data_IF_328810313432
#
_entry.id   IF_328810313432
#
_cell.length_a   1.000
_cell.length_b   1.000
_cell.length_c   1.000
_cell.angle_alpha   90.00
_cell.angle_beta   90.00
_cell.angle_gamma   90.00
#
_symmetry.space_group_name_H-M   'P 1'
#
loop_
_entity.id
_entity.type
_entity.pdbx_description
1 polymer ?
#
# COMPACT_ATOMS: atom_id res chain seq x y z
N UNK A 1 -44.57 -27.69 15.71
CA UNK A 1 -44.28 -27.95 14.27
C UNK A 1 -42.67 -27.12 14.52
N UNK A 2 -41.71 -27.68 13.88
CA UNK A 2 -40.41 -27.48 13.98
C UNK A 2 -39.94 -26.61 12.88
N UNK A 3 -39.70 -25.41 13.09
CA UNK A 3 -39.38 -24.77 11.39
C UNK A 3 -38.38 -25.42 11.20
N UNK A 4 -38.28 -26.35 10.16
CA UNK A 4 -37.17 -26.41 9.21
C UNK A 4 -36.36 -25.06 8.72
N UNK A 5 -35.29 -24.86 9.58
CA UNK A 5 -34.65 -23.66 8.87
C UNK A 5 -34.48 -24.06 6.94
N UNK A 6 -34.31 -23.03 6.73
CA UNK A 6 -34.39 -22.57 5.39
C UNK A 6 -32.94 -23.08 4.68
N UNK A 7 -32.64 -24.18 3.96
CA UNK A 7 -31.65 -24.75 3.40
C UNK A 7 -30.37 -23.53 2.83
N UNK A 8 -29.37 -23.32 3.92
CA UNK A 8 -28.69 -21.74 3.38
C UNK A 8 -27.16 -22.66 3.12
N UNK A 9 -26.79 -22.88 1.75
CA UNK A 9 -25.27 -23.58 1.36
C UNK A 9 -24.60 -22.26 1.16
N UNK A 10 -23.18 -22.54 2.08
CA UNK A 10 -22.30 -21.44 1.80
C UNK A 10 -21.10 -21.25 0.71
N UNK A 11 -20.81 -20.48 0.32
CA UNK A 11 -19.69 -19.77 -0.44
C UNK A 11 -18.74 -19.99 0.30
N UNK A 12 -17.65 -20.31 0.69
CA UNK A 12 -16.19 -19.72 0.95
C UNK A 12 -15.23 -18.78 -0.20
N UNK A 13 -14.44 -18.03 0.71
CA UNK A 13 -13.00 -17.18 -0.08
C UNK A 13 -12.35 -16.98 0.89
N UNK A 14 -11.54 -17.27 0.26
CA UNK A 14 -9.97 -16.71 1.18
C UNK A 14 -9.10 -15.85 0.28
N UNK A 15 -9.37 -14.63 1.50
CA UNK A 15 -7.83 -13.84 0.82
C UNK A 15 -6.60 -13.47 1.38
N UNK A 16 -5.61 -13.03 0.71
CA UNK A 16 -4.27 -12.87 1.57
C UNK A 16 -3.88 -11.09 1.13
N UNK A 17 -4.08 -10.25 2.03
CA UNK A 17 -4.05 -9.33 2.68
C UNK A 17 -2.83 -8.46 3.83
N UNK A 18 -2.63 -7.30 3.27
CA UNK A 18 -1.48 -6.96 4.83
C UNK A 18 -2.38 -7.09 5.73
N UNK A 19 -1.80 -6.65 6.93
CA UNK A 19 -2.22 -6.98 8.72
C UNK A 19 -3.05 -5.40 8.83
N UNK A 20 -2.31 -4.22 7.47
CA UNK A 20 -2.97 -2.95 8.05
C UNK A 20 -4.09 -2.97 7.38
N UNK A 21 -4.58 -3.82 6.53
CA UNK A 21 -5.51 -3.47 5.48
C UNK A 21 -6.89 -4.74 6.36
N UNK A 22 -6.79 -5.28 7.11
CA UNK A 22 -8.15 -6.53 7.53
C UNK A 22 -8.91 -5.77 8.02
N UNK A 23 -9.47 -4.35 9.17
CA UNK A 23 -10.25 -4.08 8.87
C UNK A 23 -10.91 -3.09 7.68
N UNK A 24 -10.22 -3.04 6.69
CA UNK A 24 -10.48 -2.14 5.12
C UNK A 24 -11.72 -3.09 4.38
N UNK A 25 -10.96 -4.80 4.64
CA UNK A 25 -11.21 -5.91 4.18
C UNK A 25 -12.64 -6.20 4.67
N UNK A 26 -12.41 -6.54 5.96
CA UNK A 26 -13.45 -7.48 6.75
C UNK A 26 -14.85 -6.65 6.67
N UNK A 27 -14.64 -4.80 6.59
CA UNK A 27 -15.86 -3.94 6.91
C UNK A 27 -16.60 -3.71 5.34
N UNK A 28 -15.26 -3.47 4.37
CA UNK A 28 -15.83 -3.55 3.15
C UNK A 28 -16.20 -5.02 2.60
N UNK A 29 -15.92 -6.03 2.96
CA UNK A 29 -16.11 -7.63 1.98
C UNK A 29 -17.65 -7.67 3.05
N UNK A 30 -18.02 -7.09 4.39
CA UNK A 30 -19.65 -7.21 4.35
C UNK A 30 -20.91 -6.41 3.93
N UNK A 31 -20.05 -5.19 3.04
CA UNK A 31 -21.09 -4.89 2.49
C UNK A 31 -21.30 -5.72 1.06
N UNK A 32 -20.43 -7.11 0.77
CA UNK A 32 -20.76 -7.52 -0.03
C UNK A 32 -21.39 -8.73 -0.18
N UNK A 33 -21.91 -8.89 1.00
CA UNK A 33 -22.40 -9.89 2.21
C UNK A 33 -21.50 -10.83 2.36
N UNK A 34 -19.87 -10.72 2.56
CA UNK A 34 -19.54 -11.92 3.46
C UNK A 34 -19.38 -11.68 4.32
N UNK A 35 -19.80 -12.58 5.55
CA UNK A 35 -19.06 -12.43 6.54
C UNK A 35 -17.75 -13.52 6.89
N UNK A 36 -17.04 -12.78 8.15
CA UNK A 36 -15.95 -12.99 8.49
C UNK A 36 -16.23 -14.63 8.71
N UNK A 37 -15.09 -16.12 8.59
CA UNK A 37 -15.53 -16.93 9.28
C UNK A 37 -14.17 -17.18 10.18
N UNK A 38 -12.89 -17.01 10.25
CA UNK A 38 -11.76 -17.06 10.00
C UNK A 38 -10.50 -16.20 10.24
N UNK A 39 -9.69 -15.99 10.78
CA UNK A 39 -8.62 -14.74 10.51
C UNK A 39 -7.25 -15.83 10.82
N UNK A 40 -6.42 -15.76 9.85
CA UNK A 40 -5.18 -16.66 10.31
C UNK A 40 -4.11 -15.99 10.17
N UNK A 41 -3.86 -15.60 11.64
CA UNK A 41 -2.59 -14.81 11.61
C UNK A 41 -1.18 -15.28 12.10
N UNK A 42 0.18 -14.55 10.71
CA UNK A 42 1.51 -15.32 11.05
C UNK A 42 1.71 -14.78 11.96
N UNK A 43 3.14 -15.55 12.83
CA UNK A 43 3.61 -15.73 13.69
C UNK A 43 4.37 -13.90 13.23
N UNK A 44 5.01 -13.90 12.10
CA UNK A 44 5.24 -12.50 12.15
C UNK A 44 4.76 -11.16 11.87
N UNK A 45 5.10 -10.06 12.26
CA UNK A 45 4.17 -8.94 12.31
C UNK A 45 4.48 -8.50 10.94
N UNK A 46 5.24 -8.85 10.18
CA UNK A 46 5.30 -8.01 8.17
C UNK A 46 4.70 -9.48 7.29
N UNK A 47 4.24 -10.37 7.79
CA UNK A 47 3.52 -11.33 7.18
C UNK A 47 1.75 -11.05 6.81
N UNK A 48 1.74 -11.47 5.54
CA UNK A 48 0.37 -11.22 4.91
C UNK A 48 -0.99 -11.90 5.69
N UNK A 49 -1.97 -11.63 6.14
CA UNK A 49 -2.83 -12.11 6.64
C UNK A 49 -3.65 -13.16 5.43
N UNK A 50 -4.20 -14.50 6.18
CA UNK A 50 -4.89 -15.13 5.46
C UNK A 50 -6.66 -15.10 6.43
N UNK A 51 -7.48 -14.10 5.15
CA UNK A 51 -8.94 -14.11 6.13
C UNK A 51 -9.64 -15.34 5.13
N UNK A 52 -10.65 -15.73 5.88
CA UNK A 52 -11.81 -16.70 5.29
C UNK A 52 -12.88 -15.73 5.34
N UNK A 53 -13.72 -15.44 4.27
CA UNK A 53 -14.72 -15.47 4.56
C UNK A 53 -16.09 -16.38 3.96
N UNK A 54 -17.10 -15.99 4.50
CA UNK A 54 -18.52 -17.28 4.41
C UNK A 54 -19.50 -16.25 3.94
N UNK A 55 -20.39 -16.58 3.07
CA UNK A 55 -21.06 -15.65 2.16
C UNK A 55 -22.38 -16.82 1.33
N UNK A 56 -23.90 -16.51 1.89
CA UNK A 56 -24.81 -17.26 1.46
C UNK A 56 -24.88 -17.34 -0.44
N UNK A 57 -24.75 -18.71 -0.76
CA UNK A 57 -25.05 -19.14 -2.46
C UNK A 57 -26.00 -18.40 -2.86
N UNK A 58 -27.55 -17.99 -2.25
CA UNK A 58 -28.67 -17.69 -2.96
C UNK A 58 -28.44 -16.10 -3.04
N UNK A 59 -27.67 -15.39 -3.35
CA UNK A 59 -27.71 -14.04 -4.02
C UNK A 59 -28.10 -13.97 -5.24
N UNK A 60 -28.95 -12.95 -5.49
CA UNK A 60 -29.83 -13.20 -6.53
C UNK A 60 -28.75 -12.21 -7.64
N UNK A 61 -28.49 -10.87 -7.19
CA UNK A 61 -27.32 -10.45 -8.10
C UNK A 61 -25.82 -10.22 -7.99
N UNK A 62 -25.38 -11.42 -8.04
CA UNK A 62 -24.08 -12.47 -7.68
C UNK A 62 -23.08 -11.70 -8.78
N UNK A 63 -23.85 -11.63 -10.04
CA UNK A 63 -22.99 -11.12 -11.06
C UNK A 63 -22.60 -9.62 -10.84
N UNK A 64 -23.39 -8.88 -10.39
CA UNK A 64 -23.23 -7.45 -10.47
C UNK A 64 -22.32 -7.26 -9.09
N UNK A 65 -22.47 -7.65 -7.79
CA UNK A 65 -21.71 -7.92 -6.50
C UNK A 65 -20.18 -8.53 -7.23
N UNK A 66 -19.71 -9.25 -7.90
CA UNK A 66 -18.81 -9.49 -8.49
C UNK A 66 -17.89 -8.97 -9.00
N UNK A 67 -18.78 -7.85 -10.13
CA UNK A 67 -17.89 -7.11 -10.92
C UNK A 67 -18.10 -5.75 -9.67
N UNK A 68 -18.57 -5.10 -9.09
CA UNK A 68 -18.44 -4.61 -7.64
C UNK A 68 -17.18 -4.66 -6.83
N UNK A 69 -16.86 -5.70 -6.40
CA UNK A 69 -16.04 -5.85 -5.55
C UNK A 69 -14.47 -6.26 -6.18
N UNK A 70 -14.74 -6.66 -7.99
CA UNK A 70 -13.46 -6.24 -8.34
C UNK A 70 -13.16 -5.10 -8.68
N UNK A 71 -14.04 -3.80 -8.39
CA UNK A 71 -14.14 -2.48 -8.86
C UNK A 71 -13.34 -2.24 -7.23
N UNK A 72 -13.83 -2.94 -5.97
CA UNK A 72 -13.21 -2.41 -4.99
C UNK A 72 -11.68 -3.13 -4.36
N UNK A 73 -11.59 -4.08 -4.69
CA UNK A 73 -10.20 -4.48 -4.74
C UNK A 73 -9.36 -4.00 -5.69
N UNK A 74 -9.72 -3.55 -7.25
CA UNK A 74 -8.91 -3.18 -7.59
C UNK A 74 -8.59 -1.39 -7.41
N UNK A 75 -9.21 -0.56 -6.51
CA UNK A 75 -9.09 0.48 -5.91
C UNK A 75 -8.50 0.54 -4.90
N UNK A 76 -8.45 -0.67 -3.98
CA UNK A 76 -7.26 -1.29 -2.87
C UNK A 76 -6.23 -0.93 -3.11
N UNK A 77 -5.85 -1.58 -4.33
CA UNK A 77 -4.97 -2.16 -5.30
C UNK A 77 -3.90 -0.75 -5.28
N UNK A 78 -4.85 -0.05 -5.71
CA UNK A 78 -4.46 1.27 -6.50
C UNK A 78 -3.94 2.39 -4.99
N UNK A 79 -5.08 2.76 -4.44
CA UNK A 79 -3.91 2.97 -2.93
C UNK A 79 -2.87 2.62 -2.47
N UNK A 80 -2.60 1.07 -2.16
CA UNK A 80 -1.54 0.56 -2.10
C UNK A 80 -0.19 0.80 -2.73
N UNK A 81 -0.27 1.32 -4.51
CA UNK A 81 0.33 1.18 -5.30
C UNK A 81 0.94 2.94 -4.92
N UNK A 82 -0.16 3.58 -4.96
CA UNK A 82 0.27 5.40 -4.79
C UNK A 82 0.43 5.68 -3.56
N UNK A 83 0.43 4.68 -2.59
CA UNK A 83 1.52 4.57 -0.98
C UNK A 83 2.40 4.24 -1.01
N UNK A 84 3.20 3.36 -2.20
CA UNK A 84 4.27 2.30 -2.05
C UNK A 84 5.31 3.76 -3.15
N UNK A 85 4.54 4.02 -3.96
CA UNK A 85 5.08 5.32 -5.01
C UNK A 85 5.61 6.56 -4.63
N UNK A 86 5.09 6.89 -3.41
CA UNK A 86 5.53 8.14 -2.69
C UNK A 86 6.62 7.57 -1.53
N UNK A 87 7.04 6.51 -1.42
CA UNK A 87 7.81 5.80 -0.85
C UNK A 87 9.40 5.38 -1.47
N UNK A 88 9.13 5.14 -2.50
CA UNK A 88 10.24 4.91 -3.92
C UNK A 88 10.52 6.22 -4.28
N UNK A 89 10.03 6.95 -4.95
CA UNK A 89 10.50 8.37 -5.34
C UNK A 89 11.26 9.04 -4.49
N UNK A 90 11.02 9.32 -2.89
CA UNK A 90 11.81 9.78 -2.21
C UNK A 90 13.13 8.95 -1.80
N UNK A 91 13.03 7.33 -1.98
CA UNK A 91 14.31 7.01 -1.63
C UNK A 91 15.05 6.60 -2.93
N UNK A 92 14.65 6.86 -4.11
CA UNK A 92 15.47 6.68 -5.52
C UNK A 92 16.25 8.18 -5.64
N UNK A 93 15.65 9.33 -4.96
CA UNK A 93 16.26 10.60 -5.19
C UNK A 93 17.26 11.09 -4.12
N UNK A 94 17.15 10.07 -2.92
CA UNK A 94 17.86 10.27 -1.66
C UNK A 94 19.27 8.92 -1.89
N UNK A 95 18.74 7.87 -2.29
CA UNK A 95 20.23 7.08 -3.00
C UNK A 95 20.66 7.25 -4.25
N UNK A 96 20.19 8.39 -5.23
CA UNK A 96 21.20 8.94 -6.20
C UNK A 96 22.05 10.33 -5.69
N UNK A 97 21.54 10.89 -4.91
CA UNK A 97 22.77 12.12 -4.46
C UNK A 97 23.53 11.35 -3.77
N UNK A 98 22.98 10.27 -2.59
CA UNK A 98 24.30 9.53 -2.00
C UNK A 98 25.38 9.02 -2.62
N UNK A 99 24.84 7.99 -3.78
CA UNK A 99 25.67 7.80 -4.72
C UNK A 99 26.54 8.98 -5.90
N UNK A 100 26.32 9.81 -5.87
CA UNK A 100 27.14 11.20 -6.35
C UNK A 100 28.25 11.24 -5.32
N UNK A 101 27.78 11.62 -3.93
CA UNK A 101 28.56 11.77 -2.77
C UNK A 101 29.60 11.03 -2.62
N UNK A 102 29.48 9.66 -2.96
CA UNK A 102 30.15 8.34 -3.03
C UNK A 102 30.97 8.69 -3.48
N UNK A 103 30.87 8.83 -5.16
CA UNK A 103 31.98 8.83 -6.40
C UNK A 103 32.68 10.27 -5.98
N UNK A 104 32.34 11.25 -5.67
CA UNK A 104 33.13 12.13 -5.05
C UNK A 104 34.33 11.87 -4.13
N UNK A 105 33.35 11.43 -2.86
CA UNK A 105 34.82 10.66 -1.55
C UNK A 105 36.04 9.97 -2.40
N UNK A 106 35.28 9.14 -2.89
CA UNK A 106 36.19 7.67 -4.14
C UNK A 106 37.16 8.96 -4.33
N UNK A 107 37.05 10.07 -5.22
CA UNK A 107 37.57 10.69 -5.73
C UNK A 107 39.13 11.18 -5.29
N UNK A 108 38.15 11.83 -3.75
CA UNK A 108 39.11 12.41 -3.28
C UNK A 108 40.40 11.41 -2.19
N UNK A 109 39.89 10.29 -2.32
CA UNK A 109 41.02 9.40 -1.42
C UNK A 109 42.32 9.04 -3.19
N UNK A 110 41.68 9.32 -3.84
CA UNK A 110 42.38 8.57 -5.65
C UNK A 110 43.59 9.45 -5.56
N UNK A 111 42.87 10.97 -5.45
CA UNK A 111 43.55 12.21 -5.87
C UNK A 111 44.47 12.38 -4.75
N UNK A 112 44.39 12.02 -3.19
CA UNK A 112 45.44 12.15 -2.50
C UNK A 112 46.80 11.13 -2.64
N UNK A 113 46.13 9.95 -3.02
CA UNK A 113 47.17 8.70 -3.24
C UNK A 113 48.46 9.16 -4.60
N UNK A 114 47.77 9.89 -5.26
CA UNK A 114 48.14 10.54 -6.77
C UNK A 114 48.86 11.53 -6.37
N UNK A 115 49.30 12.35 -5.16
CA UNK A 115 50.22 13.04 -4.73
C UNK A 115 49.20 14.48 -5.23
N UNK A 116 48.06 14.86 -5.93
CA UNK A 116 47.05 15.99 -5.71
C UNK A 116 46.19 16.50 -4.97
N UNK A 117 46.81 17.17 -4.06
CA UNK A 117 46.53 17.57 -2.58
C UNK A 117 45.01 18.29 -2.77
N UNK A 118 45.16 19.16 -3.81
CA UNK A 118 44.33 20.41 -4.46
C UNK A 118 42.96 20.00 -5.26
N UNK A 119 43.19 18.89 -5.55
CA UNK A 119 42.03 17.95 -6.32
C UNK A 119 40.98 17.00 -5.16
N UNK A 120 42.09 16.91 -4.49
CA UNK A 120 41.45 16.04 -3.15
C UNK A 120 40.41 16.89 -1.99
N UNK A 121 40.74 17.87 -1.78
CA UNK A 121 39.91 19.32 -1.24
C UNK A 121 38.71 19.34 -2.13
N UNK A 122 39.23 20.26 -3.26
CA UNK A 122 37.96 20.26 -3.86
C UNK A 122 36.70 19.12 -4.10
N UNK A 123 37.04 18.09 -4.18
CA UNK A 123 36.37 16.82 -4.54
C UNK A 123 35.77 16.69 -2.81
N UNK A 124 36.49 16.91 -2.03
CA UNK A 124 36.03 16.74 -0.33
C UNK A 124 34.60 17.30 -0.16
N UNK A 125 34.81 18.87 -0.01
CA UNK A 125 33.97 19.56 -0.31
C UNK A 125 32.23 19.43 -0.38
N UNK A 126 32.35 18.57 -1.80
CA UNK A 126 31.01 18.34 -2.35
C UNK A 126 30.45 16.56 -1.74
N UNK A 127 31.54 15.64 -2.03
CA UNK A 127 31.37 14.40 -1.03
C UNK A 127 30.42 14.71 0.65
N UNK A 128 31.01 15.81 1.50
CA UNK A 128 30.61 15.57 2.49
C UNK A 128 29.02 16.55 2.52
N UNK A 129 29.21 17.38 1.36
CA UNK A 129 26.98 18.31 1.29
C UNK A 129 26.62 16.79 0.78
N UNK A 130 27.38 16.20 0.00
CA UNK A 130 26.43 14.77 -0.84
C UNK A 130 25.67 14.15 0.07
N UNK A 131 26.44 13.91 1.44
CA UNK A 131 25.93 13.28 2.85
C UNK A 131 24.80 13.67 3.56
N UNK A 132 24.78 15.33 3.54
CA UNK A 132 23.90 15.81 4.73
C UNK A 132 22.44 16.04 3.66
N UNK A 133 22.76 16.45 2.20
CA UNK A 133 21.37 16.67 1.45
C UNK A 133 20.49 15.27 1.17
N UNK A 134 21.14 14.73 0.72
CA UNK A 134 19.55 13.52 0.68
C UNK A 134 18.74 13.93 2.16
N UNK A 135 19.09 13.86 2.94
CA UNK A 135 18.39 13.78 4.50
C UNK A 135 17.06 14.37 4.32
N UNK A 136 17.72 16.04 3.91
CA UNK A 136 17.04 17.22 3.75
C UNK A 136 15.88 16.86 2.21
N UNK A 137 16.32 16.84 1.14
CA UNK A 137 15.75 16.53 0.09
C UNK A 137 14.31 15.42 0.18
N UNK A 138 14.92 14.12 1.03
CA UNK A 138 14.00 13.22 1.23
C UNK A 138 12.90 14.01 2.05
N UNK A 139 12.76 14.67 3.10
CA UNK A 139 12.28 15.10 3.91
C UNK A 139 11.04 15.72 3.29
N UNK A 140 11.71 17.10 2.28
CA UNK A 140 10.95 18.12 1.75
C UNK A 140 10.01 17.46 0.82
N UNK A 141 10.83 16.45 -0.18
CA UNK A 141 9.61 15.67 -1.41
C UNK A 141 8.80 14.35 -0.33
N UNK A 142 9.05 14.17 0.31
CA UNK A 142 8.39 13.25 1.09
C UNK A 142 6.74 14.09 1.84
N UNK A 143 7.61 14.69 2.46
CA UNK A 143 6.10 15.84 2.85
C UNK A 143 5.43 16.67 1.82
N UNK A 144 5.67 16.57 0.73
CA UNK A 144 5.15 17.44 -0.67
C UNK A 144 4.28 16.32 -1.44
N UNK A 145 5.05 14.96 -1.63
CA UNK A 145 4.23 13.98 -2.12
C UNK A 145 3.32 13.58 -1.10
N UNK A 146 3.61 13.36 0.06
CA UNK A 146 2.13 12.91 0.98
C UNK A 146 1.23 14.11 1.25
N UNK A 147 1.43 15.33 0.76
CA UNK A 147 0.33 16.35 0.86
C UNK A 147 -0.39 15.64 -0.45
N UNK A 148 0.00 15.17 -1.56
CA UNK A 148 -0.41 15.17 -3.07
C UNK A 148 -1.42 13.62 -2.99
N UNK A 149 -0.73 12.97 -2.47
CA UNK A 149 -1.13 11.84 -2.06
C UNK A 149 -2.11 11.68 -1.23
N UNK A 150 -2.22 12.14 -0.04
CA UNK A 150 -3.47 12.33 1.06
C UNK A 150 -4.77 12.53 -0.28
N UNK A 151 -4.84 13.91 -0.73
CA UNK A 151 -5.24 13.90 -1.26
C UNK A 151 -6.13 13.17 -2.21
N UNK A 152 -5.23 12.25 -2.92
CA UNK A 152 -5.79 11.37 -3.93
C UNK A 152 -6.20 10.25 -3.21
N UNK A 153 -6.09 9.96 -1.92
CA UNK A 153 -6.29 8.63 -1.02
C UNK A 153 -7.75 9.16 -0.91
N UNK A 154 -8.06 10.52 -0.39
CA UNK A 154 -9.44 10.54 0.03
C UNK A 154 -10.55 10.88 -1.06
N UNK A 155 -9.78 11.14 -1.86
CA UNK A 155 -10.97 10.67 -3.29
C UNK A 155 -11.31 9.12 -3.33
N UNK A 156 -10.22 8.37 -3.29
CA UNK A 156 -10.20 6.60 -3.69
C UNK A 156 -11.52 6.37 -2.11
N UNK A 157 -11.09 6.59 -1.42
CA UNK A 157 -11.46 6.34 0.09
C UNK A 157 -13.20 6.62 -0.31
N UNK A 158 -14.00 8.04 -0.81
CA UNK A 158 -14.97 8.35 -1.08
C UNK A 158 -15.53 7.61 -2.24
N UNK A 159 -14.95 6.70 -3.23
CA UNK A 159 -14.48 6.15 -4.42
C UNK A 159 -15.30 4.65 -3.86
N UNK A 160 -14.10 3.60 -2.71
CA UNK A 160 -15.26 2.92 -1.98
C UNK A 160 -15.95 2.86 -1.10
N UNK A 161 -16.48 4.12 -0.96
CA UNK A 161 -17.73 4.38 -0.15
C UNK A 161 -18.92 4.09 -0.94
N UNK A 162 -19.19 4.87 -1.75
CA UNK A 162 -19.96 4.72 -3.19
C UNK A 162 -20.06 3.19 -3.61
N UNK A 163 -19.06 2.22 -3.71
CA UNK A 163 -19.34 0.89 -4.56
C UNK A 163 -19.42 0.20 -3.04
N UNK A 164 -19.00 0.37 -2.10
CA UNK A 164 -19.73 -0.22 -0.97
C UNK A 164 -20.90 -0.50 -0.46
N UNK A 165 -21.47 1.17 -0.81
CA UNK A 165 -22.87 1.57 -0.94
C UNK A 165 -23.83 0.65 -1.80
N UNK A 166 -23.42 0.79 -3.22
CA UNK A 166 -24.43 0.32 -3.99
C UNK A 166 -24.41 -1.13 -3.85
N UNK A 167 -23.01 -2.03 -3.48
CA UNK A 167 -22.70 -3.11 -3.16
C UNK A 167 -24.19 -3.86 -2.27
N UNK A 168 -24.06 -2.94 -0.84
CA UNK A 168 -25.14 -2.90 0.22
C UNK A 168 -26.56 -3.21 -0.08
N UNK A 169 -26.72 -1.91 -1.14
CA UNK A 169 -28.28 -2.27 -1.84
C UNK A 169 -29.02 -2.95 -2.94
N UNK A 170 -27.48 -3.92 -3.42
CA UNK A 170 -27.97 -5.06 -3.92
C UNK A 170 -28.40 -6.68 -3.31
N UNK A 171 -27.83 -6.46 -1.79
CA UNK A 171 -28.19 -7.09 -1.03
C UNK A 171 -30.10 -7.03 -0.61
N UNK A 172 -30.70 -8.75 -0.42
CA UNK A 172 -31.90 -8.94 0.25
C UNK A 172 -31.57 -8.55 1.86
N UNK A 173 -32.65 -7.60 2.11
CA UNK A 173 -33.09 -7.52 3.83
C UNK A 173 -33.31 -8.66 4.15
#
# INVERSE_FOLDING_TARGET
MSSRADFIGYEYKDITVNQEQESLFVDGYTNFGWDLDSIAKPIKPLASLKIKFKRDRKIRNKAELTRLQRQFDACVDEMEQLERSKKTMAQIVAYGIALIGTICMAGSVFAVTSGLITLSVIFAVPGFIGWIIPYFCYKKLYQKKSAEVAILMNQKEDELYEVSKKANSLLPK
#
